data_IF_406007198661
#
_entry.id   IF_406007198661
#
_cell.length_a   1.000
_cell.length_b   1.000
_cell.length_c   1.000
_cell.angle_alpha   90.00
_cell.angle_beta   90.00
_cell.angle_gamma   90.00
#
_symmetry.space_group_name_H-M   'P 1'
#
loop_
_entity.id
_entity.type
_entity.pdbx_description
1 polymer ?
#
# COMPACT_ATOMS: atom_id res chain seq x y z
N UNK A 1 8.83 -15.91 8.96
CA UNK A 1 9.95 -15.28 9.72
C UNK A 1 9.91 -13.73 9.49
N UNK A 2 9.06 -12.44 10.34
CA UNK A 2 9.46 -11.14 10.18
C UNK A 2 11.16 -10.80 9.45
N UNK A 3 12.01 -11.03 10.49
CA UNK A 3 13.14 -10.73 9.65
C UNK A 3 13.82 -11.06 8.96
N UNK A 4 13.16 -12.57 8.52
CA UNK A 4 13.53 -13.33 6.88
C UNK A 4 12.80 -12.15 6.00
N UNK A 5 11.90 -11.90 5.93
CA UNK A 5 10.90 -11.40 4.88
C UNK A 5 11.48 -9.73 5.01
N UNK A 6 12.08 -9.12 6.11
CA UNK A 6 12.95 -7.65 5.94
C UNK A 6 13.75 -7.98 5.24
N UNK A 7 14.90 -8.86 5.49
CA UNK A 7 16.44 -9.32 5.06
C UNK A 7 15.88 -9.20 3.26
N UNK A 8 15.15 -10.07 2.61
CA UNK A 8 14.51 -10.38 1.37
C UNK A 8 14.28 -8.84 0.73
N UNK A 9 13.35 -8.10 1.38
CA UNK A 9 12.88 -6.73 0.76
C UNK A 9 13.89 -5.82 0.51
N UNK A 10 15.06 -5.78 1.81
CA UNK A 10 16.10 -5.00 1.73
C UNK A 10 16.71 -5.53 0.30
N UNK A 11 17.31 -6.89 -0.08
CA UNK A 11 18.07 -6.84 -1.27
C UNK A 11 17.28 -6.70 -2.44
N UNK A 12 15.86 -7.34 -2.52
CA UNK A 12 15.22 -6.69 -3.71
C UNK A 12 14.99 -5.41 -3.98
N UNK A 13 15.27 -4.57 -3.04
CA UNK A 13 15.37 -2.95 -2.98
C UNK A 13 16.21 -2.67 -3.68
N UNK A 14 17.63 -3.02 -3.19
CA UNK A 14 19.10 -2.81 -3.59
C UNK A 14 19.14 -3.32 -5.11
N UNK A 15 18.53 -4.34 -5.35
CA UNK A 15 19.03 -4.97 -6.98
C UNK A 15 18.14 -4.30 -7.61
N UNK A 16 17.03 -3.89 -7.38
CA UNK A 16 16.36 -2.75 -8.32
C UNK A 16 16.91 -1.37 -8.25
N UNK A 17 17.61 -1.20 -7.53
CA UNK A 17 18.91 0.34 -7.56
C UNK A 17 19.54 0.44 -8.54
N UNK A 18 19.68 -1.35 -8.81
CA UNK A 18 21.17 -1.62 -9.60
C UNK A 18 20.79 -1.54 -10.89
N UNK A 19 19.51 -1.48 -11.28
CA UNK A 19 18.73 -1.24 -12.56
C UNK A 19 17.98 -2.55 -13.03
N UNK A 20 17.40 -3.42 -12.05
CA UNK A 20 17.08 -4.62 -12.17
C UNK A 20 15.53 -5.12 -12.06
N UNK A 21 14.76 -5.48 -13.04
CA UNK A 21 13.31 -5.27 -12.87
C UNK A 21 13.14 -6.09 -12.07
N UNK A 22 12.13 -6.18 -11.00
CA UNK A 22 12.02 -7.27 -10.30
C UNK A 22 10.02 -7.44 -9.64
N UNK A 23 9.73 -8.39 -10.02
CA UNK A 23 8.47 -8.97 -10.09
C UNK A 23 7.91 -9.35 -8.85
N UNK A 24 7.78 -9.18 -8.13
CA UNK A 24 6.89 -9.67 -6.33
C UNK A 24 5.37 -10.13 -6.66
N UNK A 25 5.41 -11.60 -6.39
CA UNK A 25 3.79 -12.06 -5.76
C UNK A 25 3.56 -11.95 -4.14
N UNK A 26 2.51 -10.94 -3.51
CA UNK A 26 2.67 -11.00 -2.08
C UNK A 26 0.94 -10.72 -1.76
N UNK A 27 0.39 -11.23 -0.59
CA UNK A 27 -0.68 -10.81 -0.52
C UNK A 27 -0.43 -9.55 1.17
N UNK A 28 1.09 -9.47 1.16
CA UNK A 28 1.12 -8.54 2.24
C UNK A 28 0.90 -6.94 1.84
N UNK A 29 0.26 -6.52 2.58
CA UNK A 29 0.24 -4.99 2.29
C UNK A 29 1.81 -4.17 2.82
N UNK A 30 2.35 -4.44 3.45
CA UNK A 30 3.38 -3.77 4.22
C UNK A 30 4.60 -4.25 2.87
N UNK A 31 4.54 -5.11 2.24
CA UNK A 31 5.54 -5.49 0.98
C UNK A 31 4.87 -4.62 -0.38
N UNK A 32 3.89 -4.61 -0.68
CA UNK A 32 3.41 -3.83 -1.51
C UNK A 32 3.11 -2.23 -1.85
N UNK A 33 3.15 -2.05 -0.36
CA UNK A 33 3.20 -0.38 -0.59
C UNK A 33 5.09 0.57 -0.95
N UNK A 34 6.03 -1.10 -0.95
CA UNK A 34 7.49 -0.58 -0.99
C UNK A 34 7.55 -0.56 -2.85
N UNK A 35 6.41 -1.27 -3.28
CA UNK A 35 6.62 -1.16 -5.34
C UNK A 35 6.51 0.04 -5.42
N UNK A 36 7.44 0.39 -7.07
CA UNK A 36 6.84 1.24 -7.64
C UNK A 36 5.28 1.19 -8.45
N UNK A 37 5.09 -0.24 -8.93
CA UNK A 37 4.03 -0.26 -9.55
C UNK A 37 3.09 -1.73 -8.74
N UNK A 38 1.74 -1.74 -8.69
CA UNK A 38 0.95 -2.45 -8.31
C UNK A 38 0.56 -3.16 -9.37
N UNK A 39 -0.33 -4.58 -9.59
CA UNK A 39 -1.36 -4.81 -10.24
C UNK A 39 -1.79 -6.22 -9.58
N UNK A 40 -3.40 -5.69 -9.28
CA UNK A 40 -4.28 -6.62 -8.73
C UNK A 40 -4.72 -7.48 -9.16
N UNK A 41 -4.21 -8.61 -9.49
CA UNK A 41 -5.06 -10.05 -9.54
C UNK A 41 -6.10 -10.45 -9.06
N UNK A 42 -7.42 -11.23 -9.60
CA UNK A 42 -8.80 -11.94 -9.31
C UNK A 42 -8.92 -12.60 -10.46
N UNK A 43 -8.78 -13.87 -9.98
CA UNK A 43 -9.65 -15.14 -10.87
C UNK A 43 -8.19 -14.89 -11.90
N UNK A 44 -6.82 -14.81 -12.04
CA UNK A 44 -6.45 -14.84 -13.43
C UNK A 44 -6.43 -13.63 -13.62
N UNK A 45 -6.81 -12.36 -13.91
CA UNK A 45 -7.19 -11.36 -14.69
C UNK A 45 -6.79 -9.98 -13.53
N UNK A 46 -5.83 -9.37 -14.44
CA UNK A 46 -5.44 -7.84 -13.69
C UNK A 46 -6.98 -6.89 -13.16
N UNK A 47 -7.18 -6.64 -12.63
CA UNK A 47 -8.36 -5.65 -12.54
C UNK A 47 -8.30 -4.53 -11.94
N UNK A 48 -7.05 -4.36 -11.45
CA UNK A 48 -6.19 -2.26 -11.42
C UNK A 48 -5.09 -2.79 -11.25
N UNK A 49 -4.48 -1.15 -11.16
CA UNK A 49 -3.09 -1.34 -11.53
C UNK A 49 -2.79 0.14 -11.80
N UNK A 50 -1.69 0.09 -10.72
CA UNK A 50 -1.33 2.28 -10.67
C UNK A 50 0.07 1.97 -9.72
N UNK A 51 0.07 3.04 -9.12
CA UNK A 51 1.19 3.02 -8.02
C UNK A 51 0.47 2.24 -6.51
N UNK A 52 1.62 2.52 -5.36
CA UNK A 52 0.72 1.59 -4.83
C UNK A 52 -0.42 3.08 -3.95
N UNK A 53 0.10 4.27 -4.31
CA UNK A 53 -1.21 5.60 -3.95
C UNK A 53 -2.37 5.32 -4.47
N UNK A 54 -2.20 4.95 -5.82
CA UNK A 54 -3.27 5.46 -6.65
C UNK A 54 -4.40 3.89 -6.34
N UNK A 55 -3.60 2.70 -6.07
CA UNK A 55 -4.46 1.60 -5.73
C UNK A 55 -5.04 1.82 -4.50
N UNK A 56 -4.29 1.76 -3.20
CA UNK A 56 -4.95 2.09 -2.11
C UNK A 56 -5.80 2.90 -1.47
N UNK A 57 -5.98 3.95 -2.13
CA UNK A 57 -6.13 4.66 -1.84
C UNK A 57 -7.75 4.56 -2.14
N UNK A 58 -7.94 3.54 -3.55
CA UNK A 58 -9.48 3.18 -3.77
C UNK A 58 -10.02 1.87 -2.27
N UNK A 59 -10.03 2.42 -1.49
CA UNK A 59 -10.06 1.38 -0.33
C UNK A 59 -11.34 0.72 -0.41
N UNK A 60 -12.73 1.00 -0.86
CA UNK A 60 -13.69 0.38 -0.74
C UNK A 60 -13.38 -0.68 -2.16
N UNK A 61 -12.98 -0.45 -3.26
CA UNK A 61 -12.62 -0.84 -4.05
C UNK A 61 -11.59 -2.27 -4.31
N UNK A 62 -10.57 -2.04 -3.31
CA UNK A 62 -9.66 -2.59 -2.84
C UNK A 62 -10.65 -3.82 -1.43
N UNK A 63 -11.25 -3.85 -0.97
CA UNK A 63 -12.05 -4.66 -0.61
C UNK A 63 -13.16 -5.02 -1.14
N UNK A 64 -13.65 -4.74 -2.13
CA UNK A 64 -14.37 -5.33 -3.24
C UNK A 64 -14.11 -6.31 -3.18
N UNK A 65 -12.46 -6.67 -3.64
CA UNK A 65 -12.20 -7.94 -4.38
C UNK A 65 -11.59 -8.51 -3.07
N UNK A 66 -11.89 -8.23 -2.25
CA UNK A 66 -11.40 -9.63 -1.05
C UNK A 66 -9.95 -9.47 -0.37
N UNK A 67 -9.30 -8.08 -0.48
CA UNK A 67 -8.17 -7.57 -0.45
C UNK A 67 -8.18 -6.84 0.62
N UNK A 68 -7.22 -6.79 1.41
CA UNK A 68 -6.59 -5.48 2.26
C UNK A 68 -6.32 -4.30 1.62
N UNK A 69 -5.86 -2.89 2.65
CA UNK A 69 -5.40 -2.34 2.42
C UNK A 69 -4.36 -1.82 3.69
N UNK A 70 -3.43 -1.00 3.95
CA UNK A 70 -2.72 -0.54 4.77
C UNK A 70 -3.41 -0.56 6.10
N UNK A 71 -2.51 -0.62 7.05
CA UNK A 71 -3.82 -0.58 8.46
C UNK A 71 -3.67 1.28 8.65
N UNK A 72 -2.55 1.66 8.45
CA UNK A 72 -3.47 3.41 8.45
C UNK A 72 -3.92 4.01 7.18
N UNK A 73 -3.64 3.25 6.02
CA UNK A 73 -4.98 3.86 5.02
C UNK A 73 -6.34 3.32 5.40
N UNK A 74 -6.16 2.42 6.02
CA UNK A 74 -8.15 2.03 6.43
C UNK A 74 -8.42 2.92 7.70
N UNK A 75 -7.56 3.25 8.59
CA UNK A 75 -7.69 4.31 9.73
C UNK A 75 -8.32 5.24 8.72
N UNK A 76 -7.28 6.24 7.93
CA UNK A 76 -8.04 7.58 7.22
C UNK A 76 -9.05 7.23 6.72
N UNK A 77 -9.38 6.11 6.32
CA UNK A 77 -10.58 6.11 5.34
C UNK A 77 -11.83 6.20 6.29
N UNK A 78 -11.38 5.63 7.66
CA UNK A 78 -13.00 5.44 8.73
C UNK A 78 -12.82 6.65 9.14
N UNK A 79 -11.63 7.58 9.15
CA UNK A 79 -11.37 8.75 9.88
C UNK A 79 -12.62 9.97 8.29
N UNK A 80 -12.18 9.74 7.82
CA UNK A 80 -13.05 10.43 6.29
C UNK A 80 -14.36 10.20 6.34
N UNK A 81 -14.62 8.60 6.48
CA UNK A 81 -15.78 8.49 6.79
C UNK A 81 -17.15 8.76 8.36
N UNK A 82 -15.98 9.00 9.12
CA UNK A 82 -16.91 10.26 10.24
C UNK A 82 -16.97 11.65 10.33
N UNK A 83 -16.24 12.12 8.71
CA UNK A 83 -16.49 13.60 8.64
C UNK A 83 -15.01 14.33 9.11
N UNK A 84 -13.63 13.54 9.30
CA UNK A 84 -12.40 14.13 9.13
C UNK A 84 -12.26 14.40 7.99
N UNK A 85 -11.64 15.90 7.73
CA UNK A 85 -10.76 16.21 6.58
C UNK A 85 -9.70 15.35 6.64
N UNK A 86 -9.43 14.69 5.55
CA UNK A 86 -8.44 13.49 5.35
C UNK A 86 -8.63 12.48 3.96
N UNK A 87 -7.35 12.57 3.69
CA UNK A 87 -7.38 11.47 1.96
C UNK A 87 -6.96 10.18 2.29
N UNK A 88 -7.20 9.34 1.99
CA UNK A 88 -6.64 8.04 1.88
C UNK A 88 -6.03 7.68 0.91
N UNK A 89 -4.64 8.87 0.72
CA UNK A 89 -3.81 8.29 0.17
C UNK A 89 -2.61 8.31 1.20
N UNK A 90 -2.84 7.86 2.25
CA UNK A 90 -1.59 7.66 3.60
C UNK A 90 -1.51 6.34 3.23
N UNK A 91 0.19 5.75 3.58
CA UNK A 91 0.49 4.49 2.69
C UNK A 91 1.37 4.40 4.40
N UNK A 92 1.58 5.16 5.13
CA UNK A 92 2.68 4.84 5.99
C UNK A 92 2.03 5.55 7.11
N UNK A 93 3.02 5.41 8.89
CA UNK A 93 2.85 5.72 9.64
C UNK A 93 3.24 7.05 9.43
N UNK A 94 4.66 7.69 9.15
CA UNK A 94 4.88 8.81 8.91
C UNK A 94 3.95 9.89 8.44
N UNK A 95 3.13 9.29 7.48
CA UNK A 95 2.68 9.73 6.72
C UNK A 95 1.46 10.43 7.46
N UNK A 96 0.98 9.10 8.39
CA UNK A 96 -0.11 9.66 9.11
C UNK A 96 -0.11 10.27 10.22
N UNK A 97 0.94 10.20 10.78
CA UNK A 97 1.58 11.53 11.56
C UNK A 97 1.58 12.70 11.37
N UNK A 98 1.89 12.78 9.92
CA UNK A 98 2.38 14.50 9.45
C UNK A 98 1.03 15.14 9.21
N UNK A 99 -0.04 13.68 8.49
CA UNK A 99 -1.33 14.57 8.06
C UNK A 99 -2.18 14.50 9.71
N UNK A 100 -2.13 14.25 10.68
CA UNK A 100 -2.94 14.49 11.68
C UNK A 100 -2.02 15.56 12.04
N UNK A 101 -1.25 15.76 11.90
CA UNK A 101 -0.39 17.39 12.83
C UNK A 101 -0.81 18.53 11.85
N UNK A 102 -1.55 18.21 11.01
CA UNK A 102 -1.91 19.52 10.06
C UNK A 102 -3.45 19.62 10.44
N UNK A 103 -4.56 18.78 10.90
CA UNK A 103 -5.74 19.00 11.16
C UNK A 103 -5.39 19.79 12.46
N UNK A 104 -6.01 20.97 12.26
CA UNK A 104 -5.74 21.53 13.50
C UNK A 104 -7.09 22.75 13.73
#
# INVERSE_FOLDING_TARGET
DPSGRKEVLETVHKLNEEGITIIMITHFMEEAVMADRIHVMVEGKVVMSGTPKEIFSQVEKVKSYGLDVPEVTELAYELQQSGVDIDTDILTIEEMVTRLCQLK
#
